data_IF_116641688397
#
_entry.id   IF_116641688397
#
_cell.length_a   1.000
_cell.length_b   1.000
_cell.length_c   1.000
_cell.angle_alpha   90.00
_cell.angle_beta   90.00
_cell.angle_gamma   90.00
#
_symmetry.space_group_name_H-M   'P 1'
#
loop_
_entity.id
_entity.type
_entity.pdbx_description
1 polymer ?
#
# COMPACT_ATOMS: atom_id res chain seq x y z
N UNK A 1 1.41 24.45 -1.80
CA UNK A 1 0.86 23.63 -0.87
C UNK A 1 1.44 24.11 0.43
N UNK A 2 1.22 23.81 1.75
CA UNK A 2 1.59 24.74 2.81
C UNK A 2 3.09 23.59 3.49
N UNK A 3 3.84 24.09 3.33
CA UNK A 3 5.25 23.74 3.77
C UNK A 3 5.04 22.75 4.99
N UNK A 4 4.43 23.44 6.01
CA UNK A 4 4.16 23.04 7.07
C UNK A 4 3.40 21.73 7.52
N UNK A 5 2.40 21.41 6.35
CA UNK A 5 1.35 20.05 6.35
C UNK A 5 2.21 19.17 5.48
N UNK A 6 3.39 19.52 4.52
CA UNK A 6 4.24 18.66 3.72
C UNK A 6 4.84 17.86 4.33
N UNK A 7 5.70 18.85 5.31
CA UNK A 7 7.00 18.33 6.28
C UNK A 7 6.05 17.24 7.76
N UNK A 8 4.51 17.75 7.98
CA UNK A 8 3.89 16.65 8.87
C UNK A 8 3.59 15.80 8.00
N UNK A 9 3.20 15.60 7.00
CA UNK A 9 3.37 14.12 6.26
C UNK A 9 4.37 13.38 5.97
N UNK A 10 5.53 14.29 5.52
CA UNK A 10 6.99 13.57 4.90
C UNK A 10 7.22 13.05 6.81
N UNK A 11 6.97 13.29 7.98
CA UNK A 11 7.42 13.18 9.55
C UNK A 11 6.61 11.45 9.79
N UNK A 12 5.67 12.27 9.34
CA UNK A 12 4.93 10.62 9.45
C UNK A 12 5.22 9.19 9.22
N UNK A 13 5.49 9.75 7.69
CA UNK A 13 6.30 8.63 6.81
C UNK A 13 7.32 7.96 7.06
N UNK A 14 8.18 8.23 8.47
CA UNK A 14 9.40 8.07 8.63
C UNK A 14 8.98 7.00 9.52
N UNK A 15 8.29 6.70 10.60
CA UNK A 15 7.64 5.63 11.23
C UNK A 15 7.15 4.29 10.57
N UNK A 16 8.00 3.34 10.96
CA UNK A 16 8.15 1.70 9.94
C UNK A 16 8.11 0.81 11.38
N UNK A 17 8.11 -0.38 10.80
CA UNK A 17 8.46 -1.51 11.71
C UNK A 17 9.46 -1.33 12.73
N UNK A 18 10.78 -0.71 11.99
CA UNK A 18 12.01 -0.77 11.91
C UNK A 18 12.27 0.45 13.29
N UNK A 19 11.42 1.40 12.97
CA UNK A 19 11.69 3.14 13.05
C UNK A 19 10.13 3.63 13.92
N UNK A 20 9.89 2.48 15.29
CA UNK A 20 8.53 2.89 15.76
C UNK A 20 9.08 4.20 16.92
N UNK A 21 9.64 4.72 16.76
CA UNK A 21 10.06 5.96 17.74
C UNK A 21 11.08 6.96 16.82
N UNK A 22 11.08 8.06 17.27
CA UNK A 22 12.07 9.06 16.45
C UNK A 22 11.97 10.13 17.95
N UNK A 23 13.77 11.12 17.96
CA UNK A 23 14.16 12.02 18.60
C UNK A 23 14.12 13.60 17.85
N UNK A 24 13.67 14.69 18.50
CA UNK A 24 13.80 15.47 17.44
C UNK A 24 14.87 16.18 16.52
N UNK A 25 16.29 15.74 17.28
CA UNK A 25 17.42 15.86 16.13
C UNK A 25 17.72 14.56 15.20
N UNK A 26 16.99 13.35 15.08
CA UNK A 26 16.98 12.61 14.21
C UNK A 26 15.91 13.20 12.81
N UNK A 27 14.63 13.45 13.87
CA UNK A 27 13.49 14.08 12.78
C UNK A 27 14.53 15.20 12.24
N UNK A 28 15.00 15.99 12.75
CA UNK A 28 15.73 17.41 11.69
C UNK A 28 16.41 17.49 11.12
N UNK A 29 17.55 15.83 10.85
CA UNK A 29 18.48 15.61 10.13
C UNK A 29 17.87 14.88 9.35
N UNK A 30 16.92 14.21 8.81
CA UNK A 30 16.15 13.30 8.16
C UNK A 30 15.34 14.50 7.14
N UNK A 31 14.68 15.21 7.91
CA UNK A 31 13.45 16.32 7.53
C UNK A 31 14.66 17.60 6.58
N UNK A 32 16.17 17.83 6.71
CA UNK A 32 16.61 18.74 6.76
C UNK A 32 15.77 20.42 7.05
N UNK A 33 15.36 20.31 8.43
CA UNK A 33 14.83 21.82 8.75
C UNK A 33 15.77 21.71 10.06
N UNK A 34 15.24 22.90 10.69
CA UNK A 34 16.04 23.14 12.44
C UNK A 34 14.90 22.60 13.32
N UNK A 35 16.29 22.52 14.61
CA UNK A 35 15.54 21.61 15.66
C UNK A 35 14.36 22.42 16.07
N UNK A 36 14.38 23.63 16.10
CA UNK A 36 12.80 23.76 16.70
C UNK A 36 11.90 23.83 15.62
N UNK A 37 11.78 23.95 14.50
CA UNK A 37 10.68 23.47 14.07
C UNK A 37 10.77 22.22 14.00
N UNK A 38 11.33 21.07 13.70
CA UNK A 38 11.15 19.71 14.12
C UNK A 38 10.56 19.18 15.56
N UNK A 39 10.60 19.93 16.65
CA UNK A 39 10.12 20.48 18.23
C UNK A 39 8.56 20.93 18.06
N UNK A 40 8.53 21.68 17.00
CA UNK A 40 7.06 22.57 17.41
C UNK A 40 6.26 21.14 16.21
N UNK A 41 6.80 20.98 15.12
CA UNK A 41 5.73 20.10 14.34
C UNK A 41 5.52 18.94 15.01
N UNK A 42 6.61 18.14 16.17
CA UNK A 42 6.24 17.06 16.68
C UNK A 42 4.99 16.90 17.95
N UNK A 43 5.92 18.09 18.40
CA UNK A 43 5.04 19.07 19.60
C UNK A 43 3.76 19.24 19.21
N UNK A 44 3.30 19.32 17.72
CA UNK A 44 1.58 19.85 17.58
C UNK A 44 1.16 18.92 17.39
N UNK A 45 1.78 17.58 16.62
CA UNK A 45 1.14 16.34 16.20
C UNK A 45 1.02 15.87 17.68
N UNK A 46 1.69 15.72 18.21
CA UNK A 46 1.34 15.15 19.85
C UNK A 46 0.07 16.22 20.63
N UNK A 47 0.21 16.95 20.41
CA UNK A 47 -1.07 17.67 21.13
C UNK A 47 -2.49 17.63 20.06
N UNK A 48 -2.38 16.75 18.72
CA UNK A 48 -3.35 16.57 18.18
C UNK A 48 -3.43 15.19 18.58
N UNK A 49 -3.25 14.36 18.85
CA UNK A 49 -3.26 13.40 19.21
C UNK A 49 -2.50 11.56 17.96
N UNK A 50 -2.01 12.33 16.88
CA UNK A 50 -1.08 11.90 15.42
C UNK A 50 0.50 11.09 16.12
N UNK A 51 1.02 12.14 17.53
CA UNK A 51 2.25 11.59 18.28
C UNK A 51 1.86 11.42 19.37
N UNK A 52 2.52 10.53 19.95
CA UNK A 52 2.59 10.44 21.61
C UNK A 52 4.48 10.62 22.09
N UNK A 53 4.41 11.31 22.82
CA UNK A 53 5.79 12.14 24.00
C UNK A 53 5.85 10.77 24.45
N UNK A 54 7.49 10.30 24.74
CA UNK A 54 7.72 9.00 25.53
C UNK A 54 8.85 9.98 27.05
N UNK A 55 9.06 9.17 27.65
CA UNK A 55 9.15 9.95 28.88
C UNK A 55 11.04 9.72 28.45
N UNK A 56 11.49 9.16 27.29
CA UNK A 56 12.87 9.35 27.10
C UNK A 56 12.89 10.70 26.05
N UNK A 57 11.83 11.35 26.06
CA UNK A 57 11.54 12.83 25.08
C UNK A 57 11.90 12.10 23.92
N UNK A 58 11.38 10.68 23.47
CA UNK A 58 10.90 10.35 21.97
C UNK A 58 9.44 10.47 21.51
N UNK A 59 9.44 10.07 20.45
CA UNK A 59 7.97 9.83 19.82
C UNK A 59 7.59 9.01 19.23
N UNK A 60 6.48 8.36 19.23
CA UNK A 60 5.33 7.23 18.93
C UNK A 60 4.45 7.91 17.88
N UNK A 61 3.66 6.92 17.35
CA UNK A 61 2.83 7.37 16.80
C UNK A 61 1.99 7.27 17.54
N UNK A 62 0.52 7.69 17.95
CA UNK A 62 -0.57 8.19 18.56
C UNK A 62 -2.02 7.24 18.06
N UNK A 63 -2.81 6.96 19.33
CA UNK A 63 -3.96 6.29 18.90
C UNK A 63 -4.64 6.99 17.84
N UNK A 64 -4.18 8.21 18.12
CA UNK A 64 -5.56 8.94 16.93
C UNK A 64 -5.52 8.46 15.41
N UNK A 65 -4.45 7.96 15.11
CA UNK A 65 -4.17 6.98 13.76
C UNK A 65 -5.28 5.69 13.33
N UNK A 66 -5.07 4.95 14.75
CA UNK A 66 -6.05 3.79 14.74
C UNK A 66 -7.76 4.70 14.45
N UNK A 67 -8.17 5.65 15.13
CA UNK A 67 -9.36 6.13 15.24
C UNK A 67 -9.73 5.93 13.71
N UNK A 68 -8.78 6.99 13.26
CA UNK A 68 -9.21 7.59 11.66
C UNK A 68 -9.32 6.36 11.01
N UNK A 69 -8.09 5.41 11.18
CA UNK A 69 -8.07 4.42 10.43
C UNK A 69 -9.14 3.31 10.18
N UNK A 70 -9.66 3.39 11.45
CA UNK A 70 -11.03 2.42 12.07
C UNK A 70 -12.64 3.21 11.14
N UNK A 71 -12.25 4.21 10.78
CA UNK A 71 -13.37 5.42 10.48
C UNK A 71 -13.01 5.27 8.97
N UNK A 72 -11.97 5.72 8.10
CA UNK A 72 -11.92 5.25 6.61
C UNK A 72 -12.16 3.76 6.50
N UNK A 73 -12.32 2.55 6.90
CA UNK A 73 -12.26 1.44 6.61
C UNK A 73 -13.65 0.74 6.67
N UNK A 74 -14.30 1.58 7.97
CA UNK A 74 -15.88 1.21 8.34
C UNK A 74 -16.47 2.26 7.17
N UNK A 75 -16.01 3.06 6.45
CA UNK A 75 -16.91 4.07 5.78
C UNK A 75 -17.09 3.50 3.74
N UNK A 76 -15.77 2.54 4.28
CA UNK A 76 -15.44 1.88 2.61
C UNK A 76 -16.45 1.18 2.00
N UNK A 77 -17.97 1.87 1.39
CA UNK A 77 -18.30 0.71 0.72
C UNK A 77 -18.02 -0.72 0.19
N UNK A 78 -16.86 -0.49 -0.71
CA UNK A 78 -15.90 -1.54 -1.53
C UNK A 78 -15.75 -2.44 -0.55
N UNK A 79 -14.84 -2.30 0.59
CA UNK A 79 -14.29 -3.43 2.13
C UNK A 79 -15.84 -4.02 2.07
N UNK A 80 -16.71 -3.78 2.62
CA UNK A 80 -18.40 -4.15 3.17
C UNK A 80 -19.15 -5.32 2.14
N UNK A 81 -19.04 -4.87 0.92
CA UNK A 81 -19.11 -5.38 -0.21
C UNK A 81 -18.51 -6.58 -0.46
N UNK A 82 -16.96 -6.60 -0.19
CA UNK A 82 -15.62 -7.72 -0.90
C UNK A 82 -15.83 -8.45 0.06
N UNK A 83 -15.86 -7.86 1.54
CA UNK A 83 -15.50 -8.81 2.30
C UNK A 83 -16.28 -10.38 2.41
N UNK A 84 -17.38 -10.41 2.22
CA UNK A 84 -18.41 -11.55 2.53
C UNK A 84 -18.08 -12.53 1.52
N UNK A 85 -17.62 -12.07 0.17
CA UNK A 85 -17.53 -12.93 -0.70
C UNK A 85 -15.68 -13.34 -0.87
N UNK A 86 -14.95 -12.53 -0.60
CA UNK A 86 -14.03 -12.68 0.28
C UNK A 86 -13.56 -13.94 1.40
N UNK A 87 -14.38 -14.22 2.44
CA UNK A 87 -14.59 -15.04 3.28
C UNK A 87 -15.44 -16.57 2.49
N UNK A 88 -15.77 -16.22 1.65
CA UNK A 88 -16.64 -17.33 0.95
C UNK A 88 -15.32 -18.20 0.38
N UNK A 89 -14.41 -17.59 -0.86
CA UNK A 89 -13.42 -17.98 -1.62
C UNK A 89 -11.93 -17.68 -0.52
N UNK A 90 -12.07 -17.37 0.93
CA UNK A 90 -10.75 -18.17 1.61
C UNK A 90 -11.24 -19.60 1.93
N UNK A 91 -12.38 -19.95 2.69
CA UNK A 91 -13.18 -20.88 2.94
C UNK A 91 -12.76 -22.08 1.96
N UNK A 92 -13.28 -21.98 0.42
CA UNK A 92 -13.39 -22.54 -0.49
C UNK A 92 -11.97 -23.09 -0.96
N UNK A 93 -11.09 -22.02 -0.93
CA UNK A 93 -9.38 -22.23 -1.93
C UNK A 93 -8.36 -22.58 -0.46
N UNK A 94 -8.86 -22.28 0.95
CA UNK A 94 -7.77 -22.37 2.38
C UNK A 94 -6.62 -21.46 2.11
N UNK A 95 -6.59 -20.76 0.72
CA UNK A 95 -5.18 -19.05 0.52
C UNK A 95 -5.40 -17.89 1.16
N UNK A 96 -4.41 -17.42 1.34
CA UNK A 96 -4.51 -16.40 1.39
C UNK A 96 -5.35 -15.07 0.83
N UNK A 97 -6.28 -14.37 0.84
CA UNK A 97 -6.79 -13.51 -0.13
C UNK A 97 -6.49 -12.11 0.51
N UNK A 98 -6.36 -11.10 -0.84
CA UNK A 98 -6.18 -9.28 -0.53
C UNK A 98 -7.12 -8.72 -1.62
N UNK A 99 -7.40 -7.77 -0.75
CA UNK A 99 -7.92 -6.17 -1.35
C UNK A 99 -7.47 -5.35 -1.32
N UNK A 100 -7.32 -4.84 -2.82
CA UNK A 100 -6.01 -3.62 -3.21
C UNK A 100 -6.58 -2.54 -3.95
N UNK A 101 -6.71 -1.62 -3.77
CA UNK A 101 -6.64 -0.25 -4.71
C UNK A 101 -5.66 0.61 -4.83
N UNK A 102 -5.59 1.22 -6.00
CA UNK A 102 -4.60 2.28 -6.75
C UNK A 102 -4.55 3.33 -5.84
N UNK A 103 -3.57 3.96 -5.33
CA UNK A 103 -3.70 5.49 -4.19
C UNK A 103 -1.93 5.70 -4.87
N UNK A 104 -2.48 6.33 -5.49
CA UNK A 104 -1.55 7.85 -6.07
C UNK A 104 -0.20 6.53 -6.98
N UNK A 105 0.91 6.07 -6.69
CA UNK A 105 1.72 5.30 -7.48
C UNK A 105 1.64 3.79 -7.01
N UNK A 106 0.81 3.47 -5.99
CA UNK A 106 0.91 2.26 -5.54
C UNK A 106 -0.11 1.29 -5.34
N UNK A 107 -0.28 0.42 -5.22
CA UNK A 107 -1.41 -1.16 -4.47
C UNK A 107 -1.50 -0.94 -3.18
N UNK A 108 -2.65 -0.29 -2.51
CA UNK A 108 -2.50 0.23 -0.86
C UNK A 108 -3.90 -1.58 -0.25
N UNK A 109 -3.17 -2.04 0.21
CA UNK A 109 -3.78 -3.22 0.64
C UNK A 109 -5.50 -2.66 1.70
N UNK A 110 -6.63 -3.04 1.31
CA UNK A 110 -7.80 -2.36 2.03
C UNK A 110 -8.05 -3.48 2.87
N UNK A 111 -8.20 -4.76 2.38
CA UNK A 111 -9.07 -5.92 3.32
C UNK A 111 -7.90 -6.82 3.19
N UNK A 112 -7.94 -8.44 3.51
CA UNK A 112 -7.11 -9.25 3.96
C UNK A 112 -7.62 -10.30 4.86
N UNK A 113 -8.01 -11.68 4.38
CA UNK A 113 -8.08 -12.88 4.76
C UNK A 113 -6.94 -13.60 5.12
N UNK A 114 -6.62 -14.06 5.77
CA UNK A 114 -5.86 -15.31 6.12
C UNK A 114 -6.20 -16.76 5.96
N UNK A 115 -5.35 -17.10 4.48
CA UNK A 115 -5.93 -19.03 4.62
C UNK A 115 -5.05 -19.75 5.72
N UNK A 116 -5.82 -20.78 5.96
CA UNK A 116 -4.88 -22.03 6.92
C UNK A 116 -3.46 -22.42 6.30
N UNK A 117 -3.22 -22.13 5.22
CA UNK A 117 -2.17 -22.83 4.87
C UNK A 117 -0.98 -21.40 4.27
N UNK A 118 -1.15 -20.43 4.60
CA UNK A 118 -0.87 -19.49 4.18
C UNK A 118 0.41 -19.04 4.26
N UNK A 119 1.80 -19.11 3.24
CA UNK A 119 2.50 -18.16 3.87
C UNK A 119 2.46 -16.76 4.36
N UNK A 120 3.07 -16.58 5.68
CA UNK A 120 2.51 -14.67 6.47
C UNK A 120 3.74 -14.25 5.51
N UNK A 121 3.11 -13.52 4.67
CA UNK A 121 3.81 -12.35 3.97
C UNK A 121 3.36 -11.30 4.88
N UNK A 122 4.75 -10.70 5.37
CA UNK A 122 4.62 -9.57 6.69
C UNK A 122 4.13 -8.15 5.76
N UNK A 123 4.45 -8.65 4.40
CA UNK A 123 4.42 -7.18 3.69
C UNK A 123 3.04 -6.87 3.01
N UNK A 124 1.93 -7.49 3.18
CA UNK A 124 0.78 -7.15 3.06
C UNK A 124 0.15 -7.20 3.96
N UNK A 125 0.35 -6.59 4.76
CA UNK A 125 -0.97 -6.01 6.45
C UNK A 125 -1.66 -5.12 5.09
N UNK A 126 -2.95 -4.87 6.31
CA UNK A 126 -3.42 -3.41 5.76
C UNK A 126 -2.68 -2.52 6.23
N UNK A 127 -3.45 -1.67 5.14
CA UNK A 127 -2.40 -0.25 4.52
C UNK A 127 -0.77 -0.36 4.38
N UNK A 128 -0.60 -1.73 4.11
CA UNK A 128 0.63 -1.15 2.88
C UNK A 128 0.82 -1.37 1.72
N UNK A 129 1.95 -0.31 1.41
CA UNK A 129 2.06 -0.21 0.17
C UNK A 129 2.92 -1.22 -0.63
N UNK A 130 2.81 -1.29 -1.60
CA UNK A 130 3.21 -1.99 -2.75
C UNK A 130 3.68 -1.66 -3.98
N UNK A 131 4.80 -1.30 -4.33
CA UNK A 131 5.31 -1.22 -6.17
C UNK A 131 4.03 -2.02 -7.01
N UNK A 132 3.23 -1.34 -8.24
CA UNK A 132 2.09 -1.90 -8.65
C UNK A 132 2.59 -2.75 -9.80
N UNK A 133 3.59 -2.42 -9.92
CA UNK A 133 4.46 -3.03 -11.01
C UNK A 133 4.52 -4.53 -11.21
N UNK A 134 5.01 -4.62 -10.00
CA UNK A 134 5.60 -6.59 -9.42
C UNK A 134 4.92 -6.72 -8.61
N UNK A 135 3.43 -6.91 -8.53
CA UNK A 135 2.47 -7.68 -7.86
C UNK A 135 1.03 -7.84 -8.54
N UNK A 136 0.81 -9.23 -8.71
CA UNK A 136 -0.87 -9.58 -9.25
C UNK A 136 -1.61 -8.16 -9.19
N UNK A 137 -2.35 -8.01 -8.13
CA UNK A 137 -3.03 -6.40 -7.54
C UNK A 137 -2.39 -5.41 -8.17
N UNK A 138 -1.29 -4.99 -8.49
CA UNK A 138 -0.80 -3.56 -8.88
C UNK A 138 -0.87 -3.75 -10.29
N UNK A 139 -0.45 -4.72 -10.90
CA UNK A 139 -0.55 -4.68 -12.45
C UNK A 139 -1.79 -5.03 -13.05
N UNK A 140 -2.67 -5.91 -12.13
CA UNK A 140 -4.18 -5.68 -12.40
C UNK A 140 -4.68 -4.34 -12.48
N UNK A 141 -4.45 -3.22 -11.38
CA UNK A 141 -4.56 -1.87 -11.20
C UNK A 141 -4.19 -1.27 -12.32
N UNK A 142 -3.08 -1.21 -12.51
CA UNK A 142 -2.62 -0.78 -13.37
C UNK A 142 -3.33 -0.96 -14.92
N UNK A 143 -3.21 -2.02 -15.38
CA UNK A 143 -3.53 -2.60 -16.40
C UNK A 143 -5.17 -1.73 -17.56
N UNK A 144 -5.88 -1.57 -16.25
CA UNK A 144 -7.14 -1.00 -16.73
C UNK A 144 -7.02 0.55 -16.32
N UNK A 145 -6.00 1.07 -15.90
CA UNK A 145 -5.95 2.92 -16.15
C UNK A 145 -5.04 3.55 -17.60
N UNK A 146 -5.02 4.29 -17.72
CA UNK A 146 -5.00 4.96 -19.49
C UNK A 146 -3.12 5.40 -19.42
N UNK A 147 -2.72 4.86 -20.90
CA UNK A 147 -1.25 4.40 -20.78
C UNK A 147 -0.24 5.72 -20.28
N UNK A 148 -1.05 7.24 -20.45
CA UNK A 148 -0.14 8.48 -19.73
C UNK A 148 -0.05 8.27 -18.46
N UNK A 149 -1.08 7.78 -17.66
CA UNK A 149 -1.31 7.71 -16.44
C UNK A 149 -0.21 6.84 -15.26
N UNK A 150 -0.10 5.17 -16.12
CA UNK A 150 0.67 4.03 -16.43
C UNK A 150 2.03 4.90 -16.74
N UNK A 151 2.75 5.40 -17.55
CA UNK A 151 3.86 6.49 -17.49
C UNK A 151 3.88 7.18 -16.47
N UNK A 152 3.46 8.27 -15.71
CA UNK A 152 3.37 8.85 -15.07
C UNK A 152 3.39 7.92 -13.35
N UNK A 153 3.18 7.02 -13.39
CA UNK A 153 3.37 5.97 -12.64
C UNK A 153 5.06 5.97 -12.74
N UNK A 154 5.18 5.04 -13.69
CA UNK A 154 6.63 4.34 -13.68
C UNK A 154 7.68 5.49 -13.60
N UNK A 155 7.04 6.83 -14.36
CA UNK A 155 8.44 7.57 -13.68
C UNK A 155 9.09 8.36 -12.40
N UNK A 156 7.29 8.48 -12.29
CA UNK A 156 7.41 8.57 -10.16
C UNK A 156 8.28 7.77 -9.35
N UNK A 157 7.63 6.36 -9.67
CA UNK A 157 7.89 5.41 -8.51
C UNK A 157 8.99 4.93 -8.95
N UNK A 158 9.39 4.57 -10.41
CA UNK A 158 10.49 3.73 -11.34
C UNK A 158 9.84 2.00 -11.18
N UNK A 159 10.78 1.40 -11.62
CA UNK A 159 10.42 -0.07 -11.75
C UNK A 159 11.80 -0.49 -10.62
N UNK A 160 11.92 -0.83 -9.31
CA UNK A 160 12.86 -1.23 -9.06
C UNK A 160 12.63 -2.95 -8.57
N UNK A 161 13.82 -3.75 -8.97
CA UNK A 161 13.82 -4.62 -8.99
C UNK A 161 14.04 -5.70 -7.40
N UNK A 162 13.25 -6.75 -7.35
CA UNK A 162 13.05 -7.34 -5.85
C UNK A 162 13.53 -8.98 -6.28
N UNK A 163 13.36 -9.33 -7.48
CA UNK A 163 13.49 -10.91 -7.65
C UNK A 163 14.09 -10.68 -8.99
N UNK A 164 14.61 -11.67 -9.60
CA UNK A 164 15.71 -12.01 -11.29
C UNK A 164 14.08 -11.44 -12.10
N UNK A 165 12.43 -12.38 -11.37
CA UNK A 165 11.17 -12.52 -12.46
C UNK A 165 10.72 -10.67 -12.67
N UNK A 166 11.20 -9.95 -11.39
CA UNK A 166 10.57 -8.56 -11.17
C UNK A 166 10.65 -8.00 -12.97
N UNK A 167 10.01 -7.37 -13.12
CA UNK A 167 9.27 -6.80 -14.49
C UNK A 167 10.35 -5.22 -14.32
N UNK A 168 11.47 -4.54 -15.33
CA UNK A 168 12.04 -3.58 -15.16
C UNK A 168 12.07 -2.89 -15.90
N UNK A 169 11.83 -3.01 -17.39
CA UNK A 169 11.57 -1.97 -18.71
C UNK A 169 10.20 -1.55 -18.52
N UNK A 170 9.60 -0.65 -19.25
CA UNK A 170 8.75 -0.11 -19.35
C UNK A 170 7.82 -0.37 -20.52
N UNK A 171 8.68 -1.12 -21.32
CA UNK A 171 8.02 -1.61 -22.55
C UNK A 171 7.36 -2.86 -22.15
N UNK A 172 8.46 -3.55 -21.79
CA UNK A 172 7.53 -5.27 -21.00
C UNK A 172 6.96 -5.29 -20.16
N UNK A 173 6.75 -4.01 -19.25
CA UNK A 173 5.25 -3.98 -18.05
C UNK A 173 4.52 -3.23 -19.06
N UNK A 174 4.19 -2.38 -20.14
CA UNK A 174 2.97 -1.98 -20.69
C UNK A 174 2.81 -3.16 -21.84
N UNK A 175 3.48 -4.09 -22.46
CA UNK A 175 2.84 -5.28 -23.27
C UNK A 175 2.36 -6.25 -22.07
N UNK A 176 2.76 -6.66 -20.44
CA UNK A 176 2.11 -7.34 -19.63
C UNK A 176 1.15 -6.88 -19.33
N UNK A 177 0.55 -5.54 -19.19
CA UNK A 177 -0.40 -4.81 -19.00
C UNK A 177 -1.44 -5.12 -20.22
N UNK A 178 -1.10 -5.00 -21.37
CA UNK A 178 -2.10 -5.44 -22.59
C UNK A 178 -2.47 -6.38 -22.38
N UNK A 179 -1.81 -7.46 -21.92
CA UNK A 179 -1.87 -9.19 -21.79
C UNK A 179 -3.44 -9.64 -20.94
N UNK A 180 -2.90 -8.70 -19.65
CA UNK A 180 -3.96 -8.59 -18.89
C UNK A 180 -4.95 -7.92 -19.04
N UNK A 181 -5.30 -7.16 -19.60
CA UNK A 181 -6.32 -6.10 -19.54
C UNK A 181 -7.10 -7.07 -20.98
N UNK A 182 -6.78 -7.79 -21.71
CA UNK A 182 -7.34 -9.05 -22.32
C UNK A 182 -7.72 -9.82 -22.05
N UNK A 183 -6.97 -10.84 -21.09
CA UNK A 183 -7.15 -12.21 -20.31
C UNK A 183 -8.32 -12.06 -19.13
N UNK A 184 -8.13 -10.76 -18.60
CA UNK A 184 -9.24 -10.18 -17.07
C UNK A 184 -8.52 -10.66 -15.93
N UNK A 185 -7.09 -11.06 -16.13
CA UNK A 185 -6.69 -11.68 -14.76
C UNK A 185 -4.99 -11.36 -14.81
N UNK A 186 -4.61 -11.04 -13.48
CA UNK A 186 -2.93 -10.75 -13.99
C UNK A 186 -2.03 -12.31 -13.08
N UNK A 187 -1.05 -12.49 -13.05
CA UNK A 187 -0.20 -13.40 -12.28
C UNK A 187 0.70 -12.08 -11.50
N UNK A 188 1.64 -12.74 -10.06
CA UNK A 188 2.90 -12.60 -10.03
C UNK A 188 3.77 -13.67 -9.82
N UNK A 189 4.32 -13.95 -10.52
CA UNK A 189 5.37 -15.52 -10.50
C UNK A 189 6.55 -14.82 -9.91
N UNK A 190 6.54 -14.99 -8.41
CA UNK A 190 7.77 -14.54 -7.91
C UNK A 190 8.56 -13.09 -8.50
N UNK A 191 7.75 -12.25 -8.55
CA UNK A 191 8.27 -10.57 -8.81
C UNK A 191 8.73 -10.19 -7.57
N UNK A 192 7.63 -10.20 -6.92
CA UNK A 192 8.08 -9.68 -5.52
C UNK A 192 8.84 -10.24 -4.47
N UNK A 193 8.52 -11.34 -4.37
CA UNK A 193 9.18 -12.46 -3.47
C UNK A 193 9.54 -13.65 -4.01
N UNK A 194 11.13 -14.14 -3.89
CA UNK A 194 10.88 -15.79 -4.22
C UNK A 194 9.81 -16.69 -3.36
N UNK A 195 9.19 -18.15 -3.90
CA UNK A 195 8.32 -18.84 -3.56
C UNK A 195 6.80 -18.04 -2.94
N UNK A 196 6.49 -16.82 -3.61
CA UNK A 196 5.51 -16.56 -3.75
C UNK A 196 4.91 -16.34 -4.94
N UNK A 197 3.80 -17.29 -5.16
CA UNK A 197 2.10 -17.16 -6.58
C UNK A 197 1.58 -16.25 -6.01
N UNK A 198 1.07 -15.22 -6.90
CA UNK A 198 -0.42 -14.34 -6.77
C UNK A 198 -1.26 -14.66 -7.96
N UNK A 199 -2.62 -14.68 -7.91
CA UNK A 199 -3.34 -14.18 -9.00
C UNK A 199 -4.12 -13.36 -8.60
N UNK A 200 -4.48 -12.18 -9.19
CA UNK A 200 -5.54 -11.58 -9.32
C UNK A 200 -6.20 -10.74 -10.33
N UNK A 201 -7.69 -10.82 -10.05
CA UNK A 201 -8.29 -10.36 -10.93
C UNK A 201 -9.43 -8.32 -10.31
N UNK A 202 -9.51 -7.93 -11.32
CA UNK A 202 -10.25 -6.32 -11.36
C UNK A 202 -12.03 -6.94 -10.99
N UNK A 203 -12.14 -5.42 -9.66
CA UNK A 203 -13.60 -5.43 -9.32
C UNK A 203 -13.70 -3.95 -10.22
N UNK A 204 -15.18 -4.38 -10.45
CA UNK A 204 -15.39 -3.07 -11.56
C UNK A 204 -16.94 -2.64 -10.44
N UNK A 205 -16.78 -1.08 -11.15
CA UNK A 205 -18.20 -0.59 -10.12
C UNK A 205 -19.45 -0.78 -11.38
N UNK A 206 -20.18 -0.04 -11.16
CA UNK A 206 -21.80 -0.31 -11.40
C UNK A 206 -21.49 0.45 -13.36
N UNK A 207 -20.72 1.61 -13.19
CA UNK A 207 -19.97 2.25 -14.49
C UNK A 207 -19.01 1.46 -15.23
N UNK A 208 -18.90 0.24 -14.83
CA UNK A 208 -17.69 -0.71 -15.76
C UNK A 208 -16.28 -0.03 -15.77
N UNK A 209 -15.84 0.52 -14.41
CA UNK A 209 -14.80 1.05 -13.89
C UNK A 209 -14.13 -0.17 -13.31
N UNK A 210 -12.82 -0.13 -13.53
CA UNK A 210 -11.91 -0.79 -12.01
C UNK A 210 -11.62 0.04 -11.13
N UNK A 211 -12.51 -0.19 -10.11
CA UNK A 211 -12.12 0.72 -8.71
C UNK A 211 -11.35 -0.13 -7.78
N UNK A 212 -10.70 -1.19 -7.54
CA UNK A 212 -9.89 -2.69 -6.74
C UNK A 212 -9.65 -3.42 -7.96
N UNK A 213 -8.82 -4.36 -6.87
CA UNK A 213 -8.59 -5.84 -7.31
C UNK A 213 -8.50 -6.68 -6.27
N UNK A 214 -8.81 -7.87 -6.00
CA UNK A 214 -8.55 -8.89 -5.42
C UNK A 214 -7.90 -9.71 -5.75
N UNK A 215 -6.74 -10.58 -4.83
CA UNK A 215 -5.71 -11.87 -5.33
C UNK A 215 -6.24 -12.81 -4.10
N UNK A 216 -5.66 -13.82 -4.91
CA UNK A 216 -5.11 -15.15 -3.90
C UNK A 216 -3.60 -15.47 -4.37
N UNK A 217 -3.07 -15.78 -3.13
CA UNK A 217 -1.65 -16.35 -2.90
C UNK A 217 -1.45 -17.41 -2.13
N UNK A 218 -0.23 -17.62 -2.64
CA UNK A 218 -0.13 -19.11 -2.49
C UNK A 218 1.43 -19.35 -2.55
#
# INVERSE_FOLDING_TARGET
MLQTIQKAGELLTLFDREHTEWGVREVATKLKIAKSSAHDLMSSLAKLGFLNKTEDNRYRLGWRLVTLSETLLATTELRKEAHPIMEDLATEYQETLHLAVLDDTQAVYVDKLEGRQAVRVELTSLGARLYAHCSALGKVLLAYKEESEVKRIIQTAGLPRFTENTITEEEDLLDNLIKIRKQGYAYDLEEILPDLCCVAAPIYDYTGNVIAAISMSK
#
